data_IF_953406916231
#
_entry.id   IF_953406916231
#
_cell.length_a   1.000
_cell.length_b   1.000
_cell.length_c   1.000
_cell.angle_alpha   90.00
_cell.angle_beta   90.00
_cell.angle_gamma   90.00
#
_symmetry.space_group_name_H-M   'P 1'
#
loop_
_entity.id
_entity.type
_entity.pdbx_description
1 polymer ?
#
# COMPACT_ATOMS: atom_id res chain seq x y z
N UNK A 1 -15.32 25.59 55.60
CA UNK A 1 -15.53 23.95 55.62
C UNK A 1 -16.40 24.02 54.84
N UNK A 2 -16.23 22.43 54.12
CA UNK A 2 -16.93 22.23 53.39
C UNK A 2 -16.41 21.82 51.78
N UNK A 3 -15.55 20.07 52.03
CA UNK A 3 -15.14 19.54 50.24
C UNK A 3 -16.01 19.16 49.98
N UNK A 4 -15.88 18.96 48.13
CA UNK A 4 -16.53 18.17 47.71
C UNK A 4 -15.61 18.11 46.44
N UNK A 5 -14.96 16.53 46.58
CA UNK A 5 -14.73 15.66 45.64
C UNK A 5 -15.31 14.76 44.95
N UNK A 6 -15.80 15.26 43.58
CA UNK A 6 -16.20 14.39 42.78
C UNK A 6 -15.13 14.65 41.29
N UNK A 7 -14.92 13.88 40.65
CA UNK A 7 -14.07 13.30 39.10
C UNK A 7 -13.32 12.38 38.84
N UNK A 8 -13.42 11.32 40.00
CA UNK A 8 -12.66 10.26 39.45
C UNK A 8 -13.38 9.07 38.51
N UNK A 9 -14.34 8.78 38.52
CA UNK A 9 -15.06 7.87 38.21
C UNK A 9 -15.85 7.92 36.72
N UNK A 10 -15.51 9.37 36.12
CA UNK A 10 -15.94 9.55 34.54
C UNK A 10 -14.47 9.05 33.62
N UNK A 11 -13.69 9.33 34.00
CA UNK A 11 -12.28 9.30 33.36
C UNK A 11 -11.59 7.71 33.76
N UNK A 12 -11.94 7.19 34.21
CA UNK A 12 -11.40 5.54 34.57
C UNK A 12 -12.06 4.75 33.46
N UNK A 13 -13.42 5.00 33.60
CA UNK A 13 -14.45 4.51 32.34
C UNK A 13 -14.00 5.03 30.94
N UNK A 14 -14.02 6.40 30.57
CA UNK A 14 -13.27 6.74 29.26
C UNK A 14 -11.83 6.27 29.09
N UNK A 15 -10.78 5.51 29.92
CA UNK A 15 -9.91 5.23 29.21
C UNK A 15 -9.67 3.88 28.92
N UNK A 16 -10.80 2.73 29.99
CA UNK A 16 -10.96 1.54 30.08
C UNK A 16 -11.14 1.60 28.50
N UNK A 17 -12.65 2.19 28.14
CA UNK A 17 -13.40 2.09 26.79
C UNK A 17 -12.37 2.18 25.54
N UNK A 18 -11.70 3.38 25.71
CA UNK A 18 -9.92 3.39 24.71
C UNK A 18 -9.34 2.29 24.58
N UNK A 19 -8.92 1.78 25.51
CA UNK A 19 -7.81 0.72 25.66
C UNK A 19 -8.54 -0.72 25.03
N UNK A 20 -9.94 -0.79 25.41
CA UNK A 20 -10.54 -2.19 24.29
C UNK A 20 -10.95 -1.86 23.13
N UNK A 21 -11.03 -0.46 22.34
CA UNK A 21 -11.10 -0.29 21.14
C UNK A 21 -9.45 -0.28 20.11
N UNK A 22 -8.67 -0.22 20.89
CA UNK A 22 -7.24 -0.55 20.08
C UNK A 22 -6.65 -2.25 19.68
N UNK A 23 -7.62 -2.80 20.83
CA UNK A 23 -7.44 -4.11 20.85
C UNK A 23 -8.40 -5.13 19.73
N UNK A 24 -8.98 -4.59 19.32
CA UNK A 24 -10.38 -4.86 18.64
C UNK A 24 -9.59 -5.07 16.75
N UNK A 25 -8.65 -4.48 16.87
CA UNK A 25 -7.80 -4.18 15.26
C UNK A 25 -7.04 -5.00 15.22
N UNK A 26 -7.44 -6.32 14.52
CA UNK A 26 -6.46 -7.55 13.55
C UNK A 26 -6.27 -8.57 13.67
N UNK A 27 -6.91 -9.42 13.86
CA UNK A 27 -6.84 -11.00 13.97
C UNK A 27 -7.83 -11.37 12.54
N UNK A 28 -7.15 -11.46 11.32
CA UNK A 28 -7.95 -12.20 10.18
C UNK A 28 -6.74 -12.94 9.82
N UNK A 29 -6.42 -13.87 10.14
CA UNK A 29 -5.44 -14.82 9.48
C UNK A 29 -5.94 -15.61 8.78
N UNK A 30 -6.44 -15.39 7.12
CA UNK A 30 -7.14 -16.24 6.09
C UNK A 30 -5.48 -16.41 5.53
N UNK A 31 -4.52 -17.57 5.92
CA UNK A 31 -3.45 -17.80 5.25
C UNK A 31 -4.21 -18.49 4.27
N UNK A 32 -4.86 -18.05 3.23
CA UNK A 32 -5.23 -18.54 1.87
C UNK A 32 -5.03 -17.49 0.81
N UNK A 33 -3.93 -16.43 1.53
CA UNK A 33 -3.42 -15.26 0.58
C UNK A 33 -2.85 -16.38 -0.42
N UNK A 34 -2.94 -16.03 -2.15
CA UNK A 34 -2.00 -16.50 -2.91
C UNK A 34 -0.73 -16.05 -2.64
N UNK A 35 0.19 -16.95 -2.58
CA UNK A 35 2.35 -16.54 -2.74
C UNK A 35 2.05 -15.31 -2.74
N UNK A 36 2.54 -14.04 -2.46
CA UNK A 36 2.57 -13.10 -3.38
C UNK A 36 3.18 -13.18 -4.73
N UNK A 37 2.72 -12.87 -6.19
CA UNK A 37 3.44 -13.07 -7.26
C UNK A 37 4.39 -12.12 -7.10
N UNK A 38 5.74 -11.89 -6.14
CA UNK A 38 6.99 -11.51 -6.20
C UNK A 38 7.34 -12.26 -7.91
N UNK A 39 6.63 -12.33 -8.97
CA UNK A 39 6.47 -12.97 -10.42
C UNK A 39 8.04 -11.97 -10.94
N UNK A 40 8.97 -12.69 -11.33
CA UNK A 40 9.96 -11.75 -12.67
C UNK A 40 9.22 -11.03 -13.27
N UNK A 41 9.54 -9.55 -13.26
CA UNK A 41 9.05 -8.58 -13.88
C UNK A 41 9.91 -9.02 -15.27
N UNK A 42 9.57 -9.06 -16.09
CA UNK A 42 9.89 -9.44 -17.74
C UNK A 42 10.88 -7.72 -17.32
N UNK A 43 12.44 -8.42 -18.12
CA UNK A 43 13.40 -7.56 -18.18
C UNK A 43 13.53 -7.29 -19.95
N UNK A 44 13.19 -5.79 -20.12
CA UNK A 44 12.82 -5.41 -21.72
C UNK A 44 13.40 -4.20 -21.65
N UNK A 45 14.01 -3.74 -22.66
CA UNK A 45 14.06 -2.51 -23.50
C UNK A 45 13.07 -2.07 -24.32
N UNK A 46 12.40 -0.74 -24.84
CA UNK A 46 11.47 -0.95 -25.79
C UNK A 46 12.11 0.77 -25.88
N UNK A 47 12.58 0.96 -27.61
CA UNK A 47 12.70 1.99 -27.92
C UNK A 47 11.19 3.32 -28.01
N UNK A 48 11.42 4.12 -27.31
CA UNK A 48 10.43 5.39 -26.86
C UNK A 48 10.31 6.33 -28.50
N UNK A 49 9.13 6.14 -29.34
CA UNK A 49 9.11 6.69 -30.69
C UNK A 49 8.19 7.42 -30.52
N UNK A 50 7.82 8.27 -29.39
CA UNK A 50 6.62 8.92 -28.81
C UNK A 50 7.50 10.29 -28.91
N UNK A 51 7.46 11.16 -30.30
CA UNK A 51 8.17 12.51 -30.53
C UNK A 51 8.15 13.43 -29.56
N UNK A 52 6.37 13.11 -28.22
CA UNK A 52 6.13 14.43 -27.71
C UNK A 52 6.83 13.87 -26.22
N UNK A 53 7.60 12.74 -25.97
CA UNK A 53 8.11 12.34 -24.96
C UNK A 53 9.48 13.34 -24.80
N UNK A 54 9.73 13.25 -23.16
CA UNK A 54 10.81 13.98 -23.10
C UNK A 54 11.94 12.37 -22.96
N UNK A 55 11.67 11.68 -23.29
CA UNK A 55 12.83 10.20 -23.54
C UNK A 55 12.33 9.92 -24.95
N UNK A 56 12.34 10.83 -25.93
CA UNK A 56 12.29 10.66 -27.04
C UNK A 56 13.39 9.52 -27.82
N UNK A 57 13.30 8.33 -28.38
CA UNK A 57 14.82 7.73 -28.74
C UNK A 57 15.41 7.23 -27.98
N UNK A 58 15.25 7.02 -26.76
CA UNK A 58 15.81 6.49 -25.86
C UNK A 58 14.82 5.04 -25.55
N UNK A 59 15.98 3.82 -25.18
CA UNK A 59 15.72 2.72 -24.61
C UNK A 59 14.74 2.93 -22.98
N UNK A 60 13.75 2.06 -23.30
CA UNK A 60 12.56 2.57 -21.69
C UNK A 60 12.64 0.94 -21.37
N UNK A 61 13.13 0.68 -20.20
CA UNK A 61 12.13 -0.66 -19.54
C UNK A 61 11.32 -0.78 -18.18
N UNK A 62 10.73 -1.40 -18.40
CA UNK A 62 10.21 -1.73 -16.71
C UNK A 62 10.80 -0.90 -15.43
N UNK A 63 12.35 -1.36 -15.04
CA UNK A 63 13.17 -0.87 -14.17
C UNK A 63 13.07 0.73 -13.88
N UNK A 64 12.96 1.44 -15.02
CA UNK A 64 12.84 2.75 -15.09
C UNK A 64 11.79 3.31 -14.00
N UNK A 65 10.53 2.13 -13.95
CA UNK A 65 8.75 2.62 -13.21
C UNK A 65 9.17 2.36 -12.19
N UNK A 66 10.49 1.50 -11.33
CA UNK A 66 10.39 1.07 -10.01
C UNK A 66 9.34 1.65 -9.04
N UNK A 67 8.52 1.29 -8.53
CA UNK A 67 7.87 2.07 -7.21
C UNK A 67 6.54 2.18 -7.92
N UNK A 68 6.73 2.49 -9.02
CA UNK A 68 5.29 2.99 -10.19
C UNK A 68 4.61 2.04 -10.47
N UNK A 69 3.15 2.17 -10.86
CA UNK A 69 2.23 1.25 -11.11
C UNK A 69 2.36 1.42 -13.43
N UNK A 70 2.99 0.23 -13.66
CA UNK A 70 3.12 0.63 -15.18
C UNK A 70 1.95 -0.90 -15.98
N UNK A 71 1.60 -0.45 -17.02
CA UNK A 71 1.06 -1.33 -17.69
C UNK A 71 2.12 -1.85 -18.69
N UNK A 72 2.29 -2.92 -19.62
CA UNK A 72 2.89 -3.15 -20.99
C UNK A 72 2.07 -4.18 -21.55
N UNK A 73 1.86 -3.82 -22.77
CA UNK A 73 1.07 -5.04 -23.69
C UNK A 73 2.23 -5.03 -25.10
N UNK A 74 1.85 -6.90 -25.48
CA UNK A 74 3.12 -7.24 -26.23
C UNK A 74 1.58 -7.79 -27.30
N UNK A 75 1.65 -7.28 -28.65
CA UNK A 75 0.98 -8.33 -29.70
C UNK A 75 2.08 -8.57 -30.58
N UNK A 76 1.20 -10.21 -30.71
CA UNK A 76 2.05 -10.79 -31.86
C UNK A 76 1.05 -10.71 -33.46
N UNK A 77 1.28 -10.57 -34.37
CA UNK A 77 1.00 -11.39 -35.41
C UNK A 77 1.85 -12.09 -36.41
N UNK A 78 1.62 -12.71 -37.46
CA UNK A 78 1.77 -13.98 -38.49
C UNK A 78 1.50 -13.43 -39.62
#
# INVERSE_FOLDING_TARGET
MIRTRRGGLAATLLTLTLSVLVAACGEDDNDNAPPPVEGVVPDFSLLDVNPNSSTYNTGISPRDYRERISAWYFGSST
#
